data_IF_691196797915
#
_entry.id   IF_691196797915
#
_cell.length_a   1.000
_cell.length_b   1.000
_cell.length_c   1.000
_cell.angle_alpha   90.00
_cell.angle_beta   90.00
_cell.angle_gamma   90.00
#
_symmetry.space_group_name_H-M   'P 1'
#
loop_
_entity.id
_entity.type
_entity.pdbx_description
1 polymer ?
#
# COMPACT_ATOMS: atom_id res chain seq x y z
N UNK A 1 -12.46 3.88 -10.33
CA UNK A 1 -11.84 5.17 -9.23
C UNK A 1 -12.16 6.89 -10.54
N UNK A 2 -13.17 7.43 -10.64
CA UNK A 2 -13.25 8.27 -11.12
C UNK A 2 -12.69 9.94 -10.28
N UNK A 3 -13.29 11.35 -10.67
CA UNK A 3 -12.61 12.24 -9.84
C UNK A 3 -13.31 12.07 -8.52
N UNK A 4 -14.66 12.33 -8.37
CA UNK A 4 -15.39 11.62 -7.37
C UNK A 4 -14.53 10.82 -6.04
N UNK A 5 -14.46 9.79 -6.57
CA UNK A 5 -14.00 8.74 -5.71
C UNK A 5 -12.66 9.38 -4.87
N UNK A 6 -11.76 9.83 -6.06
CA UNK A 6 -10.37 10.44 -5.85
C UNK A 6 -10.49 11.47 -4.29
N UNK A 7 -11.49 12.55 -4.45
CA UNK A 7 -11.63 13.46 -3.99
C UNK A 7 -11.89 12.76 -2.79
N UNK A 8 -12.74 12.24 -2.52
CA UNK A 8 -13.09 11.09 -1.40
C UNK A 8 -12.26 10.73 -0.75
N UNK A 9 -11.19 9.79 -1.57
CA UNK A 9 -9.98 9.33 -0.85
C UNK A 9 -9.08 10.44 -0.12
N UNK A 10 -8.60 11.31 -0.94
CA UNK A 10 -7.81 12.14 -0.58
C UNK A 10 -8.20 13.70 0.91
N UNK A 11 -9.40 13.57 0.80
CA UNK A 11 -10.18 14.89 1.42
C UNK A 11 -9.43 14.44 3.00
N UNK A 12 -9.12 13.13 3.71
CA UNK A 12 -9.16 12.91 5.08
C UNK A 12 -7.47 13.67 5.43
N UNK A 13 -6.55 13.68 4.33
CA UNK A 13 -5.04 14.32 4.22
C UNK A 13 -5.27 15.60 3.93
N UNK A 14 -6.23 16.33 3.16
CA UNK A 14 -6.14 18.00 2.87
C UNK A 14 -6.56 18.07 4.44
N UNK A 15 -7.31 17.90 4.92
CA UNK A 15 -7.97 17.86 6.02
C UNK A 15 -7.27 18.10 7.52
N UNK A 16 -6.49 16.95 7.15
CA UNK A 16 -5.19 16.95 8.46
C UNK A 16 -4.27 18.02 7.76
N UNK A 17 -3.87 18.01 6.83
CA UNK A 17 -3.12 19.12 6.78
C UNK A 17 -3.29 20.92 7.00
N UNK A 18 -3.95 21.03 7.04
CA UNK A 18 -5.49 22.13 6.82
C UNK A 18 -5.65 22.42 8.65
N UNK A 19 -5.85 21.04 9.25
CA UNK A 19 -5.41 21.22 11.02
C UNK A 19 -4.23 20.94 11.49
N UNK A 20 -3.34 21.32 10.16
CA UNK A 20 -1.95 20.92 11.13
C UNK A 20 -1.77 19.62 12.25
N UNK A 21 -2.55 18.68 12.15
CA UNK A 21 -1.97 17.51 12.59
C UNK A 21 -1.23 16.79 12.05
N UNK A 22 -0.79 16.63 10.46
CA UNK A 22 0.51 16.32 9.87
C UNK A 22 1.19 17.47 9.13
N UNK A 23 1.74 17.18 8.50
CA UNK A 23 2.88 17.86 7.50
C UNK A 23 3.49 17.07 6.55
N UNK A 24 2.96 18.02 5.64
CA UNK A 24 3.19 17.21 4.15
C UNK A 24 4.70 17.01 3.82
N UNK A 25 5.64 16.71 3.92
CA UNK A 25 6.78 16.74 3.16
C UNK A 25 7.16 15.84 2.14
N UNK A 26 6.51 15.42 1.09
CA UNK A 26 6.84 15.11 -0.08
C UNK A 26 6.01 14.15 -1.25
N UNK A 27 6.59 14.16 -1.95
CA UNK A 27 5.47 13.17 -3.00
C UNK A 27 4.60 14.33 -4.31
N UNK A 28 4.07 13.75 -5.25
CA UNK A 28 3.36 14.39 -6.54
C UNK A 28 2.25 14.29 -6.63
N UNK A 29 1.41 14.22 -5.45
CA UNK A 29 0.23 13.47 -5.80
C UNK A 29 -0.44 12.45 -6.97
N UNK A 30 -1.45 12.68 -7.50
CA UNK A 30 -1.53 12.49 -8.64
C UNK A 30 -0.64 12.35 -9.96
N UNK A 31 0.01 11.33 -10.64
CA UNK A 31 0.79 11.99 -12.00
C UNK A 31 0.20 11.58 -13.19
N UNK A 32 0.52 13.22 -14.36
CA UNK A 32 -0.17 12.95 -15.65
C UNK A 32 0.59 11.31 -16.46
N UNK A 33 -0.90 11.13 -16.72
CA UNK A 33 -1.31 9.54 -17.74
C UNK A 33 -0.39 9.80 -19.13
N UNK A 34 -0.14 11.05 -19.50
CA UNK A 34 0.66 11.69 -20.32
C UNK A 34 1.86 12.18 -20.30
N UNK A 35 2.94 12.26 -20.92
CA UNK A 35 4.35 12.68 -20.87
C UNK A 35 4.73 12.93 -21.87
N UNK A 36 5.49 13.63 -22.68
CA UNK A 36 6.44 13.82 -24.36
C UNK A 36 5.02 12.96 -25.25
N UNK A 37 4.16 13.12 -25.01
CA UNK A 37 3.33 12.29 -26.68
C UNK A 37 2.91 11.08 -26.22
N UNK A 38 3.69 10.36 -24.98
CA UNK A 38 3.40 9.13 -24.95
C UNK A 38 2.31 9.56 -23.92
N UNK A 39 1.22 8.19 -24.10
CA UNK A 39 -0.01 7.75 -23.36
C UNK A 39 0.56 6.26 -22.92
N UNK A 40 1.21 6.93 -21.19
CA UNK A 40 1.20 5.74 -20.66
C UNK A 40 0.58 4.53 -20.09
N UNK A 41 -0.84 4.86 -19.84
CA UNK A 41 -2.36 3.66 -19.87
C UNK A 41 -1.88 2.94 -21.24
N UNK A 42 -2.11 3.28 -22.00
CA UNK A 42 -2.02 2.80 -23.59
C UNK A 42 -0.52 2.32 -24.22
N UNK A 43 -0.01 2.63 -23.31
CA UNK A 43 0.91 1.59 -23.81
C UNK A 43 1.37 0.31 -22.66
N UNK A 44 0.66 0.53 -21.31
CA UNK A 44 1.20 -0.43 -20.56
C UNK A 44 0.06 -0.99 -20.23
N UNK A 45 -1.32 -0.98 -21.34
CA UNK A 45 -3.01 -1.99 -20.45
C UNK A 45 -2.34 -3.46 -20.70
N UNK A 46 -1.68 -3.88 -21.45
CA UNK A 46 -1.79 -5.33 -22.07
C UNK A 46 -1.17 -6.34 -20.81
N UNK A 47 0.23 -5.62 -20.18
CA UNK A 47 0.78 -5.88 -19.30
C UNK A 47 -0.15 -6.04 -17.94
N UNK A 48 -0.98 -5.18 -17.60
CA UNK A 48 -1.50 -5.21 -16.53
C UNK A 48 -2.77 -5.89 -16.48
N UNK A 49 -3.13 -6.22 -14.82
CA UNK A 49 -4.07 -6.76 -14.61
C UNK A 49 -5.02 -6.23 -14.56
N UNK A 50 -6.25 -6.90 -15.13
CA UNK A 50 -7.72 -5.79 -15.31
C UNK A 50 -8.24 -5.15 -14.39
N UNK A 51 -7.78 -5.34 -12.93
CA UNK A 51 -7.80 -4.53 -11.61
C UNK A 51 -7.38 -3.12 -11.37
N UNK A 52 -6.28 -2.86 -12.14
CA UNK A 52 -5.17 -1.75 -12.59
C UNK A 52 -5.57 -0.97 -13.13
N UNK A 53 -6.72 -1.44 -14.36
CA UNK A 53 -6.95 -0.27 -15.79
C UNK A 53 -7.59 0.92 -15.01
N UNK A 54 -8.75 0.76 -14.26
CA UNK A 54 -9.31 1.84 -13.57
C UNK A 54 -8.79 3.45 -13.31
N UNK A 55 -7.69 2.70 -12.39
CA UNK A 55 -6.76 3.22 -11.44
C UNK A 55 -5.65 4.13 -12.51
N UNK A 56 -5.55 3.23 -13.66
CA UNK A 56 -4.08 3.50 -14.37
C UNK A 56 -4.44 4.83 -15.73
N UNK A 57 -5.91 4.06 -15.92
CA UNK A 57 -6.54 4.84 -17.05
C UNK A 57 -6.93 6.59 -16.51
N UNK A 58 -7.00 6.92 -14.62
CA UNK A 58 -7.13 7.78 -14.38
C UNK A 58 -5.58 9.07 -14.00
N UNK A 59 -4.60 8.03 -13.50
CA UNK A 59 -3.45 8.74 -12.90
C UNK A 59 -2.41 7.46 -12.96
N UNK A 60 -1.02 8.29 -13.40
CA UNK A 60 0.03 7.23 -14.01
C UNK A 60 1.27 6.84 -12.34
N UNK A 61 -0.15 6.58 -11.62
CA UNK A 61 0.47 6.24 -9.81
C UNK A 61 0.05 7.58 -9.38
N UNK A 62 0.84 7.32 -7.50
CA UNK A 62 0.41 8.39 -6.78
C UNK A 62 1.20 8.55 -5.81
N UNK A 63 1.88 9.83 -5.64
CA UNK A 63 2.94 9.91 -4.40
C UNK A 63 2.39 10.92 -3.22
N UNK A 64 2.48 10.76 -2.14
CA UNK A 64 2.48 11.54 -0.80
C UNK A 64 3.00 11.27 0.23
N UNK A 65 3.86 11.85 0.81
CA UNK A 65 4.58 12.05 2.13
C UNK A 65 4.26 12.80 3.20
N UNK A 66 4.18 12.42 4.59
CA UNK A 66 3.61 13.28 5.33
C UNK A 66 4.41 12.78 7.25
N UNK A 67 4.79 13.77 7.28
CA UNK A 67 5.27 14.05 9.11
C UNK A 67 3.77 14.28 10.53
N UNK A 68 3.93 13.42 11.08
CA UNK A 68 2.62 13.63 12.28
C UNK A 68 3.38 14.47 13.21
N UNK A 69 2.43 15.58 13.46
CA UNK A 69 2.51 16.81 14.82
C UNK A 69 2.24 16.11 15.81
N UNK A 70 2.92 14.86 16.54
CA UNK A 70 2.19 14.48 17.96
C UNK A 70 3.29 15.19 18.87
N UNK A 71 2.61 15.59 19.75
CA UNK A 71 3.19 16.50 20.95
C UNK A 71 4.37 14.82 21.33
N UNK A 72 5.40 15.12 21.78
CA UNK A 72 6.88 14.53 22.55
C UNK A 72 5.52 13.81 23.69
N UNK A 73 5.37 12.48 24.06
CA UNK A 73 5.32 11.89 25.14
C UNK A 73 6.05 11.94 26.03
N UNK A 74 5.73 12.60 27.22
CA UNK A 74 6.91 12.80 28.72
C UNK A 74 7.40 11.29 28.44
N UNK A 75 8.81 11.45 27.78
CA UNK A 75 9.68 10.17 28.25
C UNK A 75 10.38 10.53 26.80
N UNK A 76 10.84 11.40 26.02
CA UNK A 76 11.64 11.91 25.08
C UNK A 76 12.26 11.25 23.95
N UNK A 77 11.30 9.86 23.67
CA UNK A 77 11.85 9.22 22.68
C UNK A 77 10.31 8.93 21.82
N UNK A 78 9.54 9.66 21.25
CA UNK A 78 8.78 9.18 19.72
C UNK A 78 9.07 10.32 18.20
N UNK A 79 10.03 9.98 17.87
CA UNK A 79 10.62 10.03 16.62
C UNK A 79 8.66 10.11 16.11
N UNK A 80 8.72 11.29 15.02
CA UNK A 80 7.66 11.64 14.65
C UNK A 80 6.81 10.24 13.80
N UNK A 81 5.59 10.53 13.72
CA UNK A 81 4.59 9.07 12.91
C UNK A 81 5.03 9.71 11.64
N UNK A 82 5.26 8.93 10.76
CA UNK A 82 5.15 9.23 9.34
C UNK A 82 3.94 8.58 8.83
N UNK A 83 3.79 8.47 7.04
CA UNK A 83 3.09 7.74 6.44
C UNK A 83 3.42 8.57 4.84
N UNK A 84 3.35 7.19 4.15
CA UNK A 84 3.97 7.09 2.84
C UNK A 84 2.68 6.15 1.75
N UNK A 85 2.19 7.06 1.24
CA UNK A 85 1.63 6.62 -0.29
C UNK A 85 2.54 6.69 -1.94
N UNK A 86 3.02 5.57 -1.69
CA UNK A 86 3.81 5.49 -3.33
C UNK A 86 3.16 4.65 -4.47
N UNK A 87 2.26 4.69 -4.98
CA UNK A 87 1.85 3.74 -6.22
C UNK A 87 3.05 4.58 -7.17
N UNK A 88 3.64 3.32 -7.51
CA UNK A 88 4.50 3.42 -9.18
C UNK A 88 3.93 4.33 -10.35
N UNK A 89 4.65 4.54 -11.04
CA UNK A 89 4.29 4.94 -11.92
C UNK A 89 4.18 3.72 -13.52
N UNK A 90 3.37 3.89 -14.38
CA UNK A 90 3.50 2.25 -15.33
C UNK A 90 4.67 2.08 -15.81
N UNK A 91 5.65 3.47 -15.65
CA UNK A 91 6.95 3.34 -16.54
C UNK A 91 7.80 2.82 -15.55
N UNK A 92 7.99 3.03 -14.35
CA UNK A 92 8.87 2.55 -13.54
C UNK A 92 8.32 1.04 -12.71
N UNK A 93 6.98 0.74 -12.96
CA UNK A 93 6.41 -0.82 -12.82
C UNK A 93 7.10 -1.93 -13.26
N UNK A 94 7.32 -1.94 -14.45
CA UNK A 94 8.03 -2.76 -15.06
C UNK A 94 10.04 -2.85 -14.99
N UNK A 95 10.29 -1.81 -15.19
CA UNK A 95 11.81 -1.72 -14.77
C UNK A 95 12.50 -2.71 -13.50
N UNK A 96 13.70 -3.47 -14.35
CA UNK A 96 14.32 -4.86 -13.85
C UNK A 96 14.65 -4.59 -12.19
N UNK A 97 14.55 -3.13 -12.11
CA UNK A 97 15.35 -3.23 -10.49
C UNK A 97 13.86 -3.27 -9.67
N UNK A 98 12.91 -2.52 -10.38
CA UNK A 98 11.62 -2.38 -9.35
C UNK A 98 10.78 -4.20 -9.18
N UNK A 99 10.97 -4.99 -10.39
CA UNK A 99 10.27 -6.12 -10.73
C UNK A 99 11.11 -7.49 -9.81
N UNK A 100 10.87 -8.71 -9.12
CA UNK A 100 11.55 -9.67 -8.47
C UNK A 100 11.13 -10.85 -9.87
N UNK A 101 11.60 -11.18 -10.49
CA UNK A 101 11.90 -12.28 -10.87
C UNK A 101 11.70 -13.48 -10.42
N UNK A 102 10.55 -14.50 -10.73
CA UNK A 102 10.18 -15.89 -9.79
C UNK A 102 11.43 -16.78 -10.57
N UNK A 103 12.74 -16.77 -10.23
CA UNK A 103 13.21 -17.89 -11.22
C UNK A 103 12.86 -19.06 -10.41
N UNK A 104 12.96 -20.34 -10.98
CA UNK A 104 13.61 -21.76 -10.03
C UNK A 104 13.97 -22.25 -9.64
N UNK A 105 14.01 -22.37 -8.13
CA UNK A 105 15.17 -22.41 -7.05
C UNK A 105 15.43 -21.65 -5.88
N UNK A 106 14.87 -20.25 -6.32
CA UNK A 106 14.57 -19.39 -5.62
C UNK A 106 13.47 -19.90 -4.52
N UNK A 107 14.31 -19.86 -3.21
CA UNK A 107 13.61 -20.27 -2.17
C UNK A 107 11.96 -19.24 -1.42
N UNK A 108 11.50 -19.13 -2.39
CA UNK A 108 10.00 -18.02 -2.15
C UNK A 108 9.00 -18.82 -1.73
N UNK A 109 8.42 -18.53 -0.30
CA UNK A 109 7.42 -19.00 -0.02
C UNK A 109 5.91 -18.21 -0.47
N UNK A 110 4.94 -18.67 0.12
CA UNK A 110 3.66 -16.96 0.33
C UNK A 110 2.56 -18.33 1.66
N UNK A 111 2.55 -16.89 2.66
CA UNK A 111 1.86 -17.75 3.86
C UNK A 111 0.44 -18.08 3.20
N UNK A 112 0.35 -19.50 3.55
CA UNK A 112 -0.73 -20.24 3.71
C UNK A 112 -1.15 -21.12 2.38
N UNK A 113 0.47 -21.16 1.79
CA UNK A 113 0.40 -22.25 0.54
C UNK A 113 1.14 -23.30 1.10
N UNK A 114 1.02 -24.79 0.65
CA UNK A 114 2.09 -25.88 0.99
C UNK A 114 3.42 -25.64 0.00
N UNK A 115 3.44 -25.06 -0.92
CA UNK A 115 4.50 -24.67 -1.90
C UNK A 115 4.21 -24.00 -2.78
N UNK A 116 5.31 -22.72 -3.14
CA UNK A 116 5.30 -21.95 -4.07
C UNK A 116 4.60 -22.76 -5.43
N UNK A 117 3.64 -21.45 -5.97
CA UNK A 117 2.73 -21.83 -6.79
C UNK A 117 2.59 -21.03 -8.35
N UNK A 118 3.55 -19.65 -8.03
CA UNK A 118 3.88 -18.65 -8.67
C UNK A 118 4.67 -18.58 -9.68
N UNK A 119 4.75 -18.18 -11.08
CA UNK A 119 5.78 -18.08 -12.10
C UNK A 119 5.93 -16.51 -12.76
N UNK A 120 6.79 -16.36 -13.43
CA UNK A 120 6.99 -15.00 -13.90
C UNK A 120 7.59 -13.59 -13.08
N UNK A 121 6.55 -13.13 -13.11
CA UNK A 121 7.08 -11.80 -12.30
C UNK A 121 5.97 -11.58 -11.33
N UNK A 122 7.05 -11.17 -10.15
CA UNK A 122 6.22 -10.63 -9.08
C UNK A 122 6.52 -8.70 -8.74
N UNK A 123 5.06 -7.66 -9.06
CA UNK A 123 5.46 -5.97 -9.67
C UNK A 123 5.10 -5.29 -8.69
N UNK A 124 5.85 -5.14 -7.58
CA UNK A 124 5.83 -3.63 -6.67
C UNK A 124 4.85 -3.10 -7.40
N UNK A 125 3.57 -2.43 -6.83
CA UNK A 125 2.89 -1.60 -7.14
C UNK A 125 2.56 -0.38 -6.15
N UNK A 126 3.26 -0.85 -4.80
CA UNK A 126 3.94 0.64 -3.39
C UNK A 126 4.92 0.24 -2.85
N UNK A 127 5.80 0.67 -3.11
CA UNK A 127 7.42 0.44 -2.76
C UNK A 127 7.46 1.63 -1.56
N UNK A 128 7.71 1.27 -0.31
CA UNK A 128 8.18 2.26 1.00
C UNK A 128 9.40 1.60 1.56
N UNK A 129 10.69 2.27 1.55
CA UNK A 129 11.95 0.90 1.85
C UNK A 129 12.23 0.00 1.89
N UNK A 130 12.30 -0.57 2.19
CA UNK A 130 12.39 -2.23 2.65
C UNK A 130 10.97 -2.78 2.17
N UNK A 131 9.82 -2.62 2.19
CA UNK A 131 8.35 -3.02 2.03
C UNK A 131 7.81 -3.04 1.10
N UNK A 132 7.45 -3.86 0.10
CA UNK A 132 6.11 -3.44 -0.92
C UNK A 132 5.15 -4.19 -0.61
N UNK A 133 3.79 -3.51 -1.72
CA UNK A 133 3.01 -4.28 -1.63
C UNK A 133 2.86 -4.09 -3.35
N UNK A 134 2.52 -5.63 -4.05
CA UNK A 134 2.70 -5.98 -5.41
C UNK A 134 1.45 -7.05 -5.66
N UNK A 135 1.79 -7.31 -7.14
CA UNK A 135 0.63 -8.50 -7.77
C UNK A 135 1.72 -9.25 -8.22
N UNK A 136 1.38 -10.16 -8.55
CA UNK A 136 1.97 -11.80 -9.76
C UNK A 136 1.67 -11.00 -11.27
N UNK A 137 2.45 -11.47 -12.05
CA UNK A 137 2.26 -10.95 -13.56
C UNK A 137 1.18 -11.77 -13.83
N UNK A 138 0.32 -11.10 -14.85
CA UNK A 138 -0.88 -11.16 -15.81
C UNK A 138 -1.42 -13.18 -15.36
N UNK A 139 -0.36 -13.37 -16.51
CA UNK A 139 -0.28 -14.97 -16.68
C UNK A 139 -0.89 -15.47 -15.58
N UNK A 140 -0.45 -15.36 -14.36
CA UNK A 140 -1.08 -16.52 -12.99
C UNK A 140 -2.68 -15.78 -12.92
N UNK A 141 -3.09 -15.24 -13.58
CA UNK A 141 -4.97 -14.69 -13.34
C UNK A 141 -4.94 -14.65 -11.85
N UNK A 142 -4.24 -14.00 -11.41
CA UNK A 142 -4.58 -13.78 -10.06
C UNK A 142 -4.61 -12.67 -9.35
N UNK A 143 -5.37 -11.98 -8.91
CA UNK A 143 -6.38 -10.31 -9.20
C UNK A 143 -5.43 -10.20 -7.80
N UNK A 144 -5.20 -10.63 -6.88
CA UNK A 144 -4.70 -10.48 -5.15
C UNK A 144 -3.44 -9.50 -5.09
N UNK A 145 -3.45 -8.75 -4.54
CA UNK A 145 -2.42 -7.90 -3.73
C UNK A 145 -1.84 -8.59 -2.85
N UNK A 146 -0.38 -9.09 -2.67
CA UNK A 146 0.67 -9.58 -1.81
C UNK A 146 1.50 -8.47 -1.23
N UNK A 147 1.94 -8.71 0.19
CA UNK A 147 2.62 -7.87 0.84
C UNK A 147 3.98 -8.88 0.82
N UNK A 148 5.14 -8.19 0.65
CA UNK A 148 6.43 -8.28 0.83
C UNK A 148 7.14 -7.88 1.31
N UNK A 149 7.79 -8.00 2.89
CA UNK A 149 9.15 -7.26 3.01
C UNK A 149 10.13 -7.94 2.90
N UNK A 150 11.42 -7.16 2.53
CA UNK A 150 12.38 -8.24 1.84
C UNK A 150 13.69 -8.96 2.69
N UNK A 151 12.46 -9.39 4.02
CA UNK A 151 13.59 -10.37 4.53
C UNK A 151 12.50 -11.24 5.27
N UNK A 152 11.31 -11.37 4.60
CA UNK A 152 10.18 -12.23 4.69
C UNK A 152 9.59 -12.71 3.55
N UNK A 153 9.01 -13.76 3.74
CA UNK A 153 7.87 -14.25 2.49
C UNK A 153 6.90 -13.67 1.98
N UNK A 154 6.16 -13.87 1.11
CA UNK A 154 5.01 -13.08 0.78
C UNK A 154 3.29 -13.40 1.01
N UNK A 155 3.30 -12.45 1.64
CA UNK A 155 1.67 -12.45 2.33
C UNK A 155 0.50 -12.13 1.46
N UNK A 156 -0.24 -13.00 1.18
CA UNK A 156 -1.70 -12.74 0.35
C UNK A 156 -2.61 -11.58 1.44
N UNK A 157 -2.92 -10.55 0.81
CA UNK A 157 -3.75 -9.33 1.68
C UNK A 157 -4.94 -9.93 1.35
N UNK A 158 -5.55 -10.69 0.89
CA UNK A 158 -6.84 -11.19 -0.06
C UNK A 158 -7.83 -10.24 -0.42
N UNK A 159 -7.20 -9.12 -0.76
CA UNK A 159 -7.72 -7.72 -1.78
C UNK A 159 -6.99 -7.54 -2.87
N UNK A 160 -7.70 -7.49 -3.97
CA UNK A 160 -7.27 -6.70 -5.43
C UNK A 160 -6.90 -5.49 -5.16
N UNK A 161 -6.18 -5.04 -6.16
CA UNK A 161 -5.36 -3.82 -6.31
C UNK A 161 -6.81 -2.53 -6.41
N UNK A 162 -7.75 -2.50 -6.62
CA UNK A 162 -8.81 -1.58 -6.14
C UNK A 162 -8.97 -1.38 -5.00
N UNK A 163 -9.16 -2.31 -3.72
CA UNK A 163 -9.18 -2.50 -3.11
C UNK A 163 -7.99 -2.34 -1.88
N UNK A 164 -6.73 -2.31 -2.48
CA UNK A 164 -5.67 -2.03 -2.09
C UNK A 164 -5.60 -0.45 -2.15
N UNK A 165 -5.93 0.23 -2.83
CA UNK A 165 -6.21 1.44 -3.43
C UNK A 165 -7.07 2.13 -2.17
N UNK A 166 -7.98 1.47 -1.73
CA UNK A 166 -8.75 2.28 -0.90
C UNK A 166 -8.20 2.11 0.32
N UNK A 167 -7.51 0.95 0.38
CA UNK A 167 -6.96 0.80 1.80
C UNK A 167 -6.11 1.39 2.30
N UNK A 168 -5.12 1.76 1.38
CA UNK A 168 -3.67 2.82 1.43
C UNK A 168 -4.77 4.34 1.91
N UNK A 169 -5.04 4.53 1.19
CA UNK A 169 -6.35 5.98 0.97
C UNK A 169 -6.81 6.07 2.64
N UNK A 170 -7.46 4.78 3.19
CA UNK A 170 -8.07 4.90 4.57
C UNK A 170 -6.64 4.31 6.14
N UNK A 171 -5.52 4.11 5.62
CA UNK A 171 -4.34 3.63 6.21
C UNK A 171 -3.90 5.41 6.51
N UNK A 172 -4.49 6.23 5.48
CA UNK A 172 -3.46 7.41 5.40
C UNK A 172 -2.38 7.83 4.83
N UNK A 173 -1.79 6.34 4.23
CA UNK A 173 -0.41 5.67 4.32
C UNK A 173 0.46 5.31 5.42
N UNK A 174 -0.17 5.95 6.45
CA UNK A 174 0.46 5.26 8.00
C UNK A 174 1.67 4.40 7.80
N UNK A 175 2.51 4.60 8.12
CA UNK A 175 4.06 3.71 7.78
C UNK A 175 3.88 2.15 7.96
N UNK A 176 4.06 1.33 7.55
CA UNK A 176 3.75 -0.24 7.34
C UNK A 176 2.19 -0.29 8.02
N UNK A 177 0.87 0.11 7.58
CA UNK A 177 0.40 -0.31 7.74
C UNK A 177 -0.30 -1.61 6.90
N UNK A 178 0.11 -1.72 6.11
CA UNK A 178 -0.08 -3.60 5.44
C UNK A 178 0.09 -4.72 6.60
N UNK A 179 0.88 -4.46 7.43
CA UNK A 179 1.15 -5.56 8.54
C UNK A 179 -0.21 -5.60 9.46
N UNK A 180 -0.87 -4.41 9.77
CA UNK A 180 -2.39 -4.21 10.35
C UNK A 180 -3.09 -5.44 9.21
N UNK A 181 -3.00 -5.76 8.25
CA UNK A 181 -4.05 -6.98 7.59
C UNK A 181 -3.47 -8.08 7.34
N UNK A 182 -2.02 -8.25 7.48
CA UNK A 182 -1.27 -8.90 7.95
C UNK A 182 -1.48 -9.99 9.37
N UNK A 183 -1.78 -8.86 10.16
CA UNK A 183 -2.37 -9.50 11.53
C UNK A 183 -3.73 -10.08 11.28
N UNK A 184 -4.74 -9.25 11.15
CA UNK A 184 -6.11 -9.56 10.75
C UNK A 184 -5.86 -11.11 9.93
N UNK A 185 -5.24 -11.15 9.29
CA UNK A 185 -5.62 -12.46 8.11
C UNK A 185 -4.56 -14.14 9.26
N UNK A 186 -3.54 -13.56 9.89
CA UNK A 186 -2.78 -14.34 9.97
C UNK A 186 -2.75 -14.49 11.55
N UNK A 187 -2.82 -13.08 12.50
CA UNK A 187 -2.85 -12.71 13.72
C UNK A 187 -0.90 -12.49 13.88
N UNK A 188 -0.68 -12.50 15.10
CA UNK A 188 0.60 -12.33 15.30
C UNK A 188 1.57 -12.43 14.69
N UNK A 189 2.21 -12.16 13.60
CA UNK A 189 3.30 -12.91 12.85
C UNK A 189 4.55 -11.51 12.46
N UNK A 190 3.91 -10.47 13.05
CA UNK A 190 5.06 -9.33 13.61
C UNK A 190 5.68 -9.95 14.90
N UNK A 191 6.85 -9.63 14.91
CA UNK A 191 7.50 -9.40 16.64
C UNK A 191 8.34 -8.26 16.88
N UNK A 192 7.40 -6.71 16.72
CA UNK A 192 8.49 -5.85 17.16
C UNK A 192 9.62 -6.47 18.79
N UNK A 193 10.61 -5.61 18.65
CA UNK A 193 11.88 -5.72 19.17
C UNK A 193 11.02 -5.19 20.79
N UNK A 194 9.52 -4.80 21.21
CA UNK A 194 9.43 -4.37 22.54
C UNK A 194 8.23 -4.92 22.83
N UNK A 195 7.64 -6.39 22.18
CA UNK A 195 5.98 -6.76 22.74
C UNK A 195 4.83 -6.22 21.94
N UNK A 196 5.11 -4.81 21.63
CA UNK A 196 3.83 -3.74 20.94
C UNK A 196 4.27 -4.64 19.42
N UNK A 197 2.78 -4.96 18.95
CA UNK A 197 2.51 -4.90 17.20
C UNK A 197 2.74 -4.23 16.14
N UNK A 198 2.96 -4.09 15.66
CA UNK A 198 2.41 -2.59 14.51
C UNK A 198 0.72 -2.62 14.40
N UNK A 199 0.52 -3.26 14.30
CA UNK A 199 -0.93 -3.53 14.53
C UNK A 199 -1.61 -2.58 15.96
N UNK A 200 -0.91 -2.58 16.82
CA UNK A 200 -1.21 -2.03 18.02
C UNK A 200 -0.75 -0.50 18.07
N UNK A 201 0.46 -0.40 17.90
CA UNK A 201 0.97 1.39 16.78
C UNK A 201 0.19 2.04 15.84
N UNK A 202 -0.62 1.11 15.22
CA UNK A 202 -1.82 1.74 14.08
C UNK A 202 -2.75 2.15 14.58
N UNK A 203 -3.30 1.11 15.74
CA UNK A 203 -4.60 0.98 16.28
C UNK A 203 -4.51 2.48 17.30
N UNK A 204 -3.55 2.97 18.41
CA UNK A 204 -3.17 3.39 19.24
C UNK A 204 -2.80 4.76 18.49
N UNK A 205 -2.07 5.11 17.80
CA UNK A 205 -1.56 5.99 16.89
C UNK A 205 -2.74 6.84 15.65
N UNK A 206 -3.28 6.40 14.89
CA UNK A 206 -4.34 6.81 14.03
C UNK A 206 -5.29 7.41 14.67
N UNK A 207 -5.48 7.66 15.89
CA UNK A 207 -7.03 8.11 16.17
C UNK A 207 -6.27 9.28 16.90
N UNK A 208 -5.49 9.68 17.45
CA UNK A 208 -4.68 10.69 17.84
C UNK A 208 -3.72 11.54 16.94
N UNK A 209 -3.27 11.15 15.92
CA UNK A 209 -2.98 11.88 14.45
C UNK A 209 -4.15 12.67 13.40
N UNK A 210 -5.33 11.54 13.26
CA UNK A 210 -6.46 11.35 12.49
C UNK A 210 -7.74 11.05 13.51
N UNK A 211 -7.78 12.35 14.04
CA UNK A 211 -9.42 12.26 15.04
C UNK A 211 -10.76 11.54 14.50
N UNK A 212 -10.68 12.06 13.04
CA UNK A 212 -12.00 11.26 11.91
C UNK A 212 -11.55 9.94 11.71
N UNK A 213 -10.78 8.98 12.19
CA UNK A 213 -9.88 7.71 12.13
C UNK A 213 -10.82 6.63 13.38
N UNK A 214 -11.18 5.71 12.80
CA UNK A 214 -11.98 5.02 13.39
C UNK A 214 -11.69 3.34 12.90
N UNK A 215 -10.68 2.52 13.93
CA UNK A 215 -10.07 1.47 13.70
C UNK A 215 -11.21 0.32 13.40
N UNK A 216 -12.54 0.37 13.89
CA UNK A 216 -13.62 -0.65 13.15
C UNK A 216 -14.30 -0.21 12.36
N UNK A 217 -14.33 1.16 11.77
CA UNK A 217 -15.18 0.86 10.37
C UNK A 217 -13.58 0.84 8.91
N UNK A 218 -12.06 1.16 9.76
CA UNK A 218 -11.24 0.87 8.85
C UNK A 218 -11.09 -0.91 8.39
N UNK A 219 -11.69 -1.87 9.67
CA UNK A 219 -11.67 -3.80 9.64
C UNK A 219 -12.74 -3.75 8.96
N UNK A 220 -13.44 -3.09 9.18
CA UNK A 220 -14.81 -3.09 8.09
C UNK A 220 -15.01 -3.10 6.35
N UNK A 221 -14.10 -2.06 6.65
CA UNK A 221 -13.95 -1.86 5.18
C UNK A 221 -12.65 -2.88 4.24
N UNK A 222 -11.67 -3.03 5.09
CA UNK A 222 -11.17 -4.08 5.02
C UNK A 222 -12.07 -5.90 4.35
N UNK A 223 -12.66 -6.02 5.32
CA UNK A 223 -13.59 -7.27 5.41
C UNK A 223 -14.12 -7.02 3.97
N UNK A 224 -14.82 -6.16 3.37
CA UNK A 224 -15.93 -5.66 3.00
C UNK A 224 -15.05 -5.79 1.20
N UNK A 225 -13.72 -5.40 1.45
CA UNK A 225 -12.94 -5.37 0.22
C UNK A 225 -12.65 -7.02 -0.15
N UNK A 226 -12.34 -8.01 0.80
CA UNK A 226 -11.91 -9.20 0.44
C UNK A 226 -12.50 -9.94 -0.38
N UNK A 227 -11.64 -10.58 -1.56
CA UNK A 227 -11.87 -11.36 -2.70
C UNK A 227 -12.41 -12.62 -1.68
N UNK A 228 -13.70 -13.35 -2.24
CA UNK A 228 -14.33 -14.63 -2.08
C UNK A 228 -13.58 -15.62 -2.89
#
# INVERSE_FOLDING_TARGET
>A
MDKYDYQRLVKPLIEAEDLKLIKFIGGNGPRSTKSKGKDFFNEYKDYLINKMHEFYSFTNGYSYEWEGNIPANIGGQKTSERGIINILPLDELFQKHSVIELEVGRGYYIQGEDSFSKTGQFIPVDYIEDICAGVFSKENEDEMVYFHDFGIDFYPLKINFEGYVELVFAARGYMMWQYVLVYLEYGKYDVAMLGKSRYDDFAENMPIIFPDFNMEEFIKLYESLKIK
#
